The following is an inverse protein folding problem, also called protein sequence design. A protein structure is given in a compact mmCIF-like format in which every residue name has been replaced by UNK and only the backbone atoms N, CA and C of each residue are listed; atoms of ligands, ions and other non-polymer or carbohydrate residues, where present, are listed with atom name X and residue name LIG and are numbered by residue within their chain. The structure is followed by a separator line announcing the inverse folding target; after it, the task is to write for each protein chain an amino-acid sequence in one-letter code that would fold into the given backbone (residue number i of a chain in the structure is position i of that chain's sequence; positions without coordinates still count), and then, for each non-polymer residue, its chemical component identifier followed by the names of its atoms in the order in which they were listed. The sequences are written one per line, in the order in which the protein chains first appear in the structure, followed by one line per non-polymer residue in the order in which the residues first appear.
data_IF_162116590959
#
_entry.id   IF_162116590959
#
_cell.length_a   1.000
_cell.length_b   1.000
_cell.length_c   1.000
_cell.angle_alpha   90.00
_cell.angle_beta   90.00
_cell.angle_gamma   90.00
#
_symmetry.space_group_name_H-M   'P 1'
#
loop_
_entity.id
_entity.type
_entity.pdbx_description
1 polymer ?
#
# COMPACT_ATOMS: atom_id res chain seq x y z
N UNK A 1 16.97 -9.96 -6.55
CA UNK A 1 15.30 -10.10 -5.47
C UNK A 1 14.43 -9.22 -6.26
N UNK A 2 13.39 -8.96 -6.32
CA UNK A 2 12.32 -8.31 -7.05
C UNK A 2 12.41 -7.20 -6.11
N UNK A 3 12.25 -6.29 -6.57
CA UNK A 3 12.63 -4.93 -6.47
C UNK A 3 10.61 -4.34 -6.00
N UNK A 4 10.50 -3.87 -4.70
CA UNK A 4 9.08 -3.14 -4.78
C UNK A 4 9.04 -1.57 -5.69
N UNK A 5 7.99 -1.67 -6.69
CA UNK A 5 8.25 -0.23 -7.31
C UNK A 5 6.46 0.48 -7.20
N UNK A 6 6.55 1.56 -6.90
CA UNK A 6 5.04 2.34 -6.48
C UNK A 6 4.73 2.81 -7.60
N UNK A 7 3.74 3.04 -8.15
CA UNK A 7 2.99 3.40 -9.47
C UNK A 7 2.79 4.73 -8.93
N UNK A 8 3.13 5.91 -9.83
CA UNK A 8 2.57 7.70 -9.66
C UNK A 8 1.11 7.67 -8.89
N UNK A 9 0.39 6.58 -9.44
CA UNK A 9 -0.93 6.82 -9.18
C UNK A 9 -1.27 6.60 -7.96
N UNK A 10 -0.52 5.05 -7.23
CA UNK A 10 -0.20 4.45 -5.94
C UNK A 10 0.06 5.57 -4.80
N UNK A 11 1.00 6.34 -4.95
CA UNK A 11 1.67 7.56 -3.80
C UNK A 11 1.11 8.50 -4.39
N UNK A 12 0.27 8.62 -5.02
CA UNK A 12 -1.24 9.79 -5.17
C UNK A 12 -2.22 9.49 -4.20
N UNK A 13 -2.80 8.37 -4.60
CA UNK A 13 -3.36 7.37 -3.35
C UNK A 13 -3.02 7.23 -2.11
N UNK A 14 -1.96 6.90 -1.73
CA UNK A 14 -1.30 7.39 -0.53
C UNK A 14 -1.28 8.20 0.00
N UNK A 15 -0.78 9.47 -0.71
CA UNK A 15 -0.73 10.57 -0.27
C UNK A 15 -2.55 11.95 0.10
N UNK A 16 -3.55 11.32 -1.09
CA UNK A 16 -4.69 11.40 -0.71
C UNK A 16 -5.36 10.79 0.56
N UNK A 17 -5.07 10.12 1.29
CA UNK A 17 -5.36 8.78 2.54
C UNK A 17 -4.45 9.47 3.70
N UNK A 18 -3.44 10.42 3.46
CA UNK A 18 -2.96 10.26 4.78
C UNK A 18 -3.72 12.11 4.75
N UNK A 19 -3.71 12.95 3.74
CA UNK A 19 -4.24 14.21 3.98
C UNK A 19 -5.99 13.54 4.65
N UNK A 20 -6.54 12.58 4.12
CA UNK A 20 -8.09 12.10 4.33
C UNK A 20 -8.04 12.24 5.87
N UNK A 21 -7.42 11.40 6.07
CA UNK A 21 -6.96 10.67 7.77
C UNK A 21 -6.23 11.52 8.74
N UNK A 22 -5.45 12.61 8.47
CA UNK A 22 -4.66 13.34 8.99
C UNK A 22 -5.87 14.97 9.73
N UNK A 23 -7.05 15.14 8.66
CA UNK A 23 -8.08 15.93 9.28
C UNK A 23 -8.70 15.78 10.48
N UNK A 24 -8.49 14.28 10.98
CA UNK A 24 -9.35 13.94 12.28
C UNK A 24 -8.09 13.29 13.25
N UNK A 25 -6.64 12.77 12.67
CA UNK A 25 -6.10 12.42 13.63
C UNK A 25 -4.61 12.20 12.84
N UNK A 26 -3.90 13.13 12.85
CA UNK A 26 -2.57 13.14 12.47
C UNK A 26 -1.40 12.09 13.25
N UNK A 27 -1.57 11.63 13.99
CA UNK A 27 -0.77 10.29 13.98
C UNK A 27 -0.85 9.06 13.60
N UNK A 28 -2.70 9.21 13.59
CA UNK A 28 -3.19 7.93 13.07
C UNK A 28 -2.80 7.85 11.16
N UNK A 29 -2.87 8.58 10.75
CA UNK A 29 -2.75 9.07 9.19
C UNK A 29 -1.34 8.66 9.06
N UNK A 30 -0.25 8.89 10.00
CA UNK A 30 0.90 8.40 9.92
C UNK A 30 1.44 7.02 10.25
N UNK A 31 0.49 6.50 11.00
CA UNK A 31 0.78 4.57 11.22
C UNK A 31 0.28 4.12 10.22
N UNK A 32 -1.02 4.76 9.63
CA UNK A 32 -1.66 3.76 8.60
C UNK A 32 -0.49 3.78 7.44
N UNK A 33 -0.52 4.60 7.14
CA UNK A 33 0.71 4.77 5.71
C UNK A 33 1.71 4.09 6.29
N UNK A 34 2.85 4.34 7.64
CA UNK A 34 3.40 3.53 7.50
C UNK A 34 3.41 1.76 7.32
N UNK A 35 1.90 1.31 7.46
CA UNK A 35 1.91 0.20 7.91
C UNK A 35 1.15 -0.56 6.63
N UNK A 36 0.84 0.46 5.32
CA UNK A 36 0.62 -0.06 4.17
C UNK A 36 2.18 -0.42 3.65
N UNK A 37 2.98 0.84 3.32
CA UNK A 37 4.62 0.72 3.14
C UNK A 37 5.09 -0.11 3.58
N UNK A 38 4.94 -1.05 5.06
CA UNK A 38 5.66 -1.71 5.55
C UNK A 38 5.02 -3.43 4.98
N UNK A 39 3.59 -3.28 4.70
CA UNK A 39 3.29 -4.39 4.27
C UNK A 39 3.68 -4.18 2.56
N UNK A 40 3.77 -3.31 1.71
CA UNK A 40 4.24 -3.53 0.33
C UNK A 40 5.83 -3.87 0.16
N UNK A 41 6.56 -3.18 1.23
CA UNK A 41 8.07 -3.93 1.22
C UNK A 41 8.28 -4.97 1.51
N UNK A 42 7.11 -5.67 2.60
CA UNK A 42 7.34 -7.52 2.52
C UNK A 42 7.17 -8.09 1.38
N UNK A 43 6.66 -7.82 -0.17
CA UNK A 43 6.66 -8.29 -1.21
C UNK A 43 8.02 -8.51 -1.65
N UNK A 44 9.29 -7.70 -1.25
CA UNK A 44 10.60 -8.28 -1.76
C UNK A 44 10.68 -9.34 -1.62
N UNK A 45 10.36 -10.16 -0.47
CA UNK A 45 10.43 -11.23 0.26
C UNK A 45 9.57 -12.24 -0.52
N UNK A 46 8.38 -11.76 -0.06
CA UNK A 46 6.92 -12.29 -0.42
C UNK A 46 5.65 -12.16 -1.54
N UNK A 47 6.74 -12.32 -2.72
CA UNK A 47 6.34 -11.65 -4.56
C UNK A 47 4.62 -12.56 -4.29
N UNK A 48 4.89 -13.34 -4.13
CA UNK A 48 2.83 -14.15 -4.19
C UNK A 48 2.60 -13.96 -2.67
N UNK A 49 2.56 -12.75 -1.65
CA UNK A 49 1.51 -12.70 -0.63
C UNK A 49 0.25 -12.00 -1.41
N UNK A 50 -0.72 -12.49 -0.27
CA UNK A 50 -2.25 -11.48 -1.05
C UNK A 50 -3.03 -12.52 -1.90
N UNK A 51 -4.39 -12.55 -1.94
CA UNK A 51 -5.39 -12.98 -1.90
C UNK A 51 -5.40 -12.19 -3.71
N UNK A 52 -6.10 -13.74 -4.76
CA UNK A 52 -6.12 -13.39 -6.01
C UNK A 52 -7.41 -12.39 -6.25
N UNK A 53 -7.79 -11.40 -6.74
CA UNK A 53 -8.66 -10.18 -7.13
C UNK A 53 -9.57 -11.23 -8.38
N UNK A 54 -10.27 -11.73 -8.46
CA UNK A 54 -10.61 -12.14 -9.74
C UNK A 54 -11.68 -11.84 -10.54
N UNK A 55 -11.65 -10.21 -9.99
CA UNK A 55 -12.28 -8.81 -10.84
C UNK A 55 -11.37 -8.32 -11.91
N UNK A 56 -9.80 -8.38 -11.52
CA UNK A 56 -8.97 -7.87 -11.48
C UNK A 56 -7.44 -8.77 -12.22
N UNK A 57 -7.63 -9.43 -13.37
CA UNK A 57 -6.61 -10.34 -13.70
C UNK A 57 -5.13 -9.64 -13.42
N UNK A 58 -4.02 -10.18 -12.73
CA UNK A 58 -2.71 -10.35 -12.52
C UNK A 58 -2.68 -9.38 -11.08
N UNK A 59 -3.45 -8.97 -10.75
CA UNK A 59 -3.97 -8.18 -9.18
C UNK A 59 -3.62 -9.28 -7.75
N UNK A 60 -3.41 -9.07 -7.02
CA UNK A 60 -3.86 -9.11 -5.64
C UNK A 60 -3.85 -8.46 -4.24
N UNK A 61 -4.47 -8.53 -4.26
CA UNK A 61 -5.02 -8.18 -2.86
C UNK A 61 -4.19 -8.31 -1.31
N UNK A 62 -3.14 -7.24 0.00
CA UNK A 62 -2.92 -7.87 1.04
C UNK A 62 -3.75 -7.60 1.80
#
# INVERSE_FOLDING_TARGET
MPKVVWTRQSLASLNLHHQFLAKTDPNLAVKAIKKIVEVGESLETYSQRGAIVEQAPGMRKL
#
